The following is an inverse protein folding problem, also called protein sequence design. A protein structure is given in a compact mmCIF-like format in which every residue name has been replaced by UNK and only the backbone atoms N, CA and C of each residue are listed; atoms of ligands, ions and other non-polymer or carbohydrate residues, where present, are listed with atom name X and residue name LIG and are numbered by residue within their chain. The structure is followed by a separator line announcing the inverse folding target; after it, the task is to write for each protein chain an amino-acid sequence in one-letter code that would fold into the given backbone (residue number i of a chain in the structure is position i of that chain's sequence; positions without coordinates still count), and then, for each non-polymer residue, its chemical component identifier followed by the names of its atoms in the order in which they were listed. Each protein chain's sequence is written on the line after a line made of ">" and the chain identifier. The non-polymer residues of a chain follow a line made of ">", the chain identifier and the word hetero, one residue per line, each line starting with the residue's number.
data_IF_094968312024
#
_entry.id   IF_094968312024
#
_cell.length_a   1.000
_cell.length_b   1.000
_cell.length_c   1.000
_cell.angle_alpha   90.00
_cell.angle_beta   90.00
_cell.angle_gamma   90.00
#
_symmetry.space_group_name_H-M   'P 1'
#
loop_
_entity.id
_entity.type
_entity.pdbx_description
1 polymer ?
#
# COMPACT_ATOMS: atom_id res chain seq x y z
N UNK A 1 64.05 -27.12 23.20
CA UNK A 1 62.82 -27.79 23.85
C UNK A 1 61.80 -26.84 23.51
N UNK A 2 60.69 -27.26 23.07
CA UNK A 2 59.83 -26.88 22.52
C UNK A 2 58.26 -27.21 23.32
N UNK A 3 57.28 -26.41 23.87
CA UNK A 3 56.27 -26.64 24.39
C UNK A 3 55.11 -25.87 24.11
N UNK A 4 54.01 -26.20 23.74
CA UNK A 4 52.66 -26.67 22.99
C UNK A 4 51.88 -25.18 22.86
N UNK A 5 51.14 -24.96 21.90
CA UNK A 5 50.18 -24.36 21.18
C UNK A 5 49.10 -24.71 22.13
N UNK A 6 48.49 -23.59 22.88
CA UNK A 6 47.08 -23.78 23.41
C UNK A 6 46.28 -23.10 22.18
N UNK A 7 45.15 -24.80 22.17
CA UNK A 7 44.62 -24.57 21.36
C UNK A 7 42.74 -23.70 21.42
N UNK A 8 42.87 -22.80 20.98
CA UNK A 8 41.82 -21.60 20.46
C UNK A 8 40.86 -22.51 19.25
N UNK A 9 39.97 -22.33 20.12
CA UNK A 9 38.74 -22.82 19.73
C UNK A 9 38.14 -22.89 18.54
N UNK A 10 37.65 -23.23 17.49
CA UNK A 10 37.43 -23.09 16.29
C UNK A 10 36.05 -22.33 16.23
N UNK A 11 35.50 -21.97 16.88
CA UNK A 11 34.03 -21.80 17.59
C UNK A 11 33.98 -20.07 16.97
N UNK A 12 35.05 -19.45 17.07
CA UNK A 12 34.96 -17.95 16.67
C UNK A 12 34.79 -17.79 15.93
N UNK A 13 35.63 -18.30 14.75
CA UNK A 13 36.08 -18.07 13.41
C UNK A 13 34.44 -17.99 12.63
N UNK A 14 33.61 -19.09 12.53
CA UNK A 14 32.52 -19.25 12.27
C UNK A 14 31.70 -17.79 12.13
N UNK A 15 31.38 -17.23 13.07
CA UNK A 15 30.83 -15.75 13.07
C UNK A 15 31.09 -14.66 11.89
N UNK A 16 31.95 -14.60 12.01
CA UNK A 16 33.33 -13.97 10.70
C UNK A 16 33.03 -14.11 9.49
N UNK A 17 32.90 -15.60 8.94
CA UNK A 17 33.04 -15.87 7.36
C UNK A 17 31.50 -15.71 6.99
N UNK A 18 30.24 -15.50 8.10
CA UNK A 18 29.06 -15.53 7.41
C UNK A 18 28.79 -14.43 7.09
N UNK A 19 29.46 -13.43 7.22
CA UNK A 19 29.10 -12.00 6.64
C UNK A 19 29.28 -11.35 5.71
N UNK A 20 30.27 -12.25 4.89
CA UNK A 20 30.42 -11.57 3.67
C UNK A 20 29.16 -12.20 2.40
N UNK A 21 28.27 -12.64 2.97
CA UNK A 21 27.28 -13.04 1.73
C UNK A 21 25.84 -12.65 2.31
N UNK A 22 25.81 -11.92 3.50
CA UNK A 22 24.65 -11.31 3.99
C UNK A 22 24.54 -10.14 2.70
N UNK A 23 24.39 -10.39 1.87
CA UNK A 23 22.94 -9.24 1.05
C UNK A 23 22.69 -8.13 1.97
N UNK A 24 22.29 -7.25 1.73
CA UNK A 24 21.06 -5.75 2.11
C UNK A 24 20.09 -6.77 3.23
N UNK A 25 19.94 -6.46 4.09
CA UNK A 25 18.80 -7.22 4.93
C UNK A 25 17.22 -6.02 4.70
N UNK A 26 16.47 -7.13 3.12
CA UNK A 26 15.72 -6.68 2.97
C UNK A 26 14.62 -6.53 3.68
N UNK A 27 14.24 -5.71 4.62
CA UNK A 27 13.05 -5.49 5.03
C UNK A 27 11.91 -5.27 3.74
N UNK A 28 11.47 -6.49 3.34
CA UNK A 28 10.39 -6.63 2.48
C UNK A 28 9.35 -6.06 3.25
N UNK A 29 8.71 -4.65 2.43
CA UNK A 29 7.38 -4.20 3.11
C UNK A 29 6.55 -5.27 2.43
N UNK A 30 6.66 -6.75 3.13
CA UNK A 30 5.39 -7.53 2.76
C UNK A 30 4.10 -7.11 3.60
N UNK A 31 2.75 -7.02 3.21
CA UNK A 31 1.66 -7.52 4.48
C UNK A 31 1.53 -8.84 4.93
N UNK A 32 1.05 -9.16 6.28
CA UNK A 32 0.99 -9.91 6.78
C UNK A 32 -0.01 -11.10 6.38
N UNK A 33 0.92 -12.36 6.45
CA UNK A 33 0.05 -13.47 6.36
C UNK A 33 0.43 -14.17 7.66
N UNK A 34 -0.76 -14.49 8.49
CA UNK A 34 -0.61 -15.73 9.81
C UNK A 34 -0.12 -17.03 9.68
N UNK A 35 0.67 -17.34 10.89
CA UNK A 35 0.90 -18.85 11.54
C UNK A 35 -0.10 -19.41 12.25
N UNK A 36 0.01 -20.45 12.23
CA UNK A 36 -0.34 -21.59 13.19
C UNK A 36 -0.90 -23.23 12.60
N UNK A 37 -0.96 -24.49 13.12
CA UNK A 37 0.09 -24.95 13.87
C UNK A 37 -0.05 -26.34 13.36
N UNK A 38 1.33 -26.86 13.48
CA UNK A 38 1.57 -27.97 13.76
C UNK A 38 1.10 -29.77 13.45
N UNK A 39 1.85 -31.09 12.97
CA UNK A 39 2.72 -32.17 13.64
C UNK A 39 3.15 -33.17 12.25
N UNK A 40 4.12 -33.56 13.08
CA UNK A 40 4.50 -34.95 12.58
C UNK A 40 5.23 -35.34 10.91
N UNK A 41 5.99 -36.05 10.54
CA UNK A 41 7.02 -36.77 10.87
C UNK A 41 8.22 -37.56 10.34
N UNK A 42 9.35 -37.33 9.61
CA UNK A 42 10.20 -38.15 9.40
C UNK A 42 10.50 -38.77 8.27
N UNK A 43 10.78 -38.51 7.31
CA UNK A 43 12.22 -39.39 6.46
C UNK A 43 13.10 -38.85 5.29
N UNK A 44 14.11 -38.77 5.33
CA UNK A 44 15.32 -38.63 5.09
C UNK A 44 14.96 -38.76 3.37
N UNK A 45 16.12 -37.77 2.71
CA UNK A 45 17.02 -37.66 1.74
C UNK A 45 16.97 -37.56 -0.08
N UNK A 46 16.83 -36.44 -0.92
CA UNK A 46 18.16 -36.84 -1.36
C UNK A 46 18.03 -35.58 -2.11
N UNK A 47 18.75 -34.68 -2.32
CA UNK A 47 19.35 -33.31 -3.27
C UNK A 47 18.81 -33.07 -4.37
N UNK A 48 18.16 -32.11 -4.89
CA UNK A 48 18.34 -31.66 -5.95
C UNK A 48 17.99 -30.07 -6.08
N UNK A 49 18.28 -29.16 -6.46
CA UNK A 49 17.92 -27.72 -6.44
C UNK A 49 17.04 -27.22 -7.48
N UNK A 50 15.58 -27.35 -6.91
CA UNK A 50 14.70 -26.18 -7.54
C UNK A 50 14.95 -24.65 -6.73
N UNK A 51 14.17 -23.98 -8.03
CA UNK A 51 14.38 -22.64 -8.08
C UNK A 51 13.25 -21.91 -6.98
N UNK A 52 13.45 -21.38 -6.05
CA UNK A 52 11.81 -20.91 -5.46
C UNK A 52 10.92 -20.72 -5.76
N UNK A 53 9.90 -20.99 -5.68
CA UNK A 53 8.44 -20.98 -5.94
C UNK A 53 8.09 -19.49 -4.64
N UNK A 54 8.21 -18.47 -5.48
CA UNK A 54 7.67 -17.10 -4.91
C UNK A 54 6.25 -17.74 -4.82
N UNK A 55 5.22 -17.37 -3.79
CA UNK A 55 4.08 -17.41 -3.29
C UNK A 55 3.35 -16.92 -4.41
N UNK A 56 2.77 -17.01 -5.04
CA UNK A 56 1.68 -16.33 -6.20
C UNK A 56 0.66 -15.46 -6.20
N UNK A 57 0.40 -15.29 -4.72
CA UNK A 57 -0.61 -14.42 -4.67
C UNK A 57 -0.99 -13.41 -3.91
N UNK A 58 0.39 -12.78 -4.41
CA UNK A 58 0.38 -11.07 -3.96
C UNK A 58 0.89 -10.66 -5.35
N UNK A 59 0.86 -11.56 -6.26
CA UNK A 59 1.14 -10.66 -8.11
C UNK A 59 0.05 -10.05 -8.83
N UNK A 60 -0.88 -10.51 -8.38
CA UNK A 60 -2.40 -10.66 -9.28
C UNK A 60 -3.41 -9.63 -8.73
N UNK A 61 -2.94 -8.91 -7.62
CA UNK A 61 -4.02 -7.96 -6.87
C UNK A 61 -3.18 -7.10 -6.07
N UNK A 62 -3.71 -6.26 -5.45
CA UNK A 62 -2.81 -5.60 -4.00
C UNK A 62 -3.88 -4.87 -2.99
N UNK A 63 -4.90 -5.81 -2.83
CA UNK A 63 -5.98 -6.25 -1.85
C UNK A 63 -4.88 -5.92 -0.49
N UNK A 64 -4.01 -6.26 -0.22
CA UNK A 64 -3.06 -6.14 1.47
C UNK A 64 -2.91 -4.53 1.25
N UNK A 65 -2.56 -4.25 0.40
CA UNK A 65 -2.58 -2.72 -0.06
C UNK A 65 -3.55 -1.90 0.33
N UNK A 66 -4.71 -2.48 0.64
CA UNK A 66 -5.91 -1.10 0.79
C UNK A 66 -6.09 -1.25 2.39
N UNK A 67 -6.77 0.17 2.44
CA UNK A 67 -7.41 0.52 4.03
C UNK A 67 -8.69 -0.55 4.27
N UNK A 68 -8.89 -1.31 3.60
CA UNK A 68 -9.99 -2.79 4.00
C UNK A 68 -10.74 -2.41 2.07
N UNK A 69 -12.26 -3.08 2.56
CA UNK A 69 -12.78 -3.22 1.51
C UNK A 69 -14.60 -3.01 1.65
N UNK A 70 -14.93 -1.97 0.36
CA UNK A 70 -16.30 -1.86 0.68
C UNK A 70 -16.78 -1.94 -0.78
N UNK A 71 -18.32 -1.83 -1.01
CA UNK A 71 -18.70 -2.42 -2.39
C UNK A 71 -19.92 -1.56 -2.61
N UNK A 72 -20.52 -1.60 -3.53
CA UNK A 72 -21.81 -1.21 -3.46
C UNK A 72 -22.77 -2.85 -3.86
N UNK A 73 -23.74 -2.85 -2.86
CA UNK A 73 -24.19 -4.57 -2.99
C UNK A 73 -24.73 -4.66 -4.04
N UNK A 74 -25.05 -6.31 -4.17
CA UNK A 74 -25.98 -6.59 -5.18
C UNK A 74 -27.61 -5.70 -4.91
N UNK A 75 -27.90 -5.88 -3.95
CA UNK A 75 -29.40 -5.23 -4.08
C UNK A 75 -29.45 -3.72 -4.64
N UNK A 76 -28.09 -3.25 -4.87
CA UNK A 76 -28.43 -1.59 -5.53
C UNK A 76 -27.93 -2.04 -7.12
N UNK A 77 -27.45 -2.94 -7.32
CA UNK A 77 -26.90 -3.06 -9.50
C UNK A 77 -28.72 -3.38 -9.86
N UNK A 78 -28.32 -3.00 -11.01
CA UNK A 78 -27.29 -2.39 -11.45
C UNK A 78 -27.03 -0.74 -11.25
N UNK A 79 -25.76 -0.50 -11.33
CA UNK A 79 -25.42 1.08 -10.84
C UNK A 79 -25.63 1.72 -11.55
N UNK A 80 -26.91 2.89 -11.16
CA UNK A 80 -27.56 4.13 -11.62
C UNK A 80 -26.18 5.42 -11.63
N UNK A 81 -25.76 5.32 -12.86
CA UNK A 81 -24.95 6.85 -12.93
C UNK A 81 -25.37 7.93 -13.74
N UNK A 82 -25.35 8.89 -12.45
CA UNK A 82 -25.64 10.09 -13.49
C UNK A 82 -24.24 11.53 -13.75
N UNK A 83 -24.31 11.72 -14.82
CA UNK A 83 -23.61 12.69 -15.19
C UNK A 83 -23.57 14.24 -15.24
N UNK A 84 -23.31 15.31 -14.29
CA UNK A 84 -24.11 16.35 -14.59
C UNK A 84 -23.42 16.93 -15.59
N UNK A 85 -23.71 18.43 -16.46
CA UNK A 85 -23.49 18.82 -17.20
C UNK A 85 -22.21 19.88 -17.27
N UNK A 86 -21.90 19.51 -18.42
CA UNK A 86 -20.49 21.05 -17.95
C UNK A 86 -20.87 22.59 -17.44
N UNK A 87 -20.23 22.39 -16.14
CA UNK A 87 -20.39 23.74 -15.87
C UNK A 87 -20.30 24.89 -16.37
N UNK A 88 -21.61 26.36 -15.94
CA UNK A 88 -21.17 27.41 -17.15
C UNK A 88 -19.81 28.23 -16.50
N UNK A 89 -19.27 28.76 -17.49
CA UNK A 89 -17.96 29.62 -16.92
C UNK A 89 -16.64 28.61 -17.23
N UNK A 90 -16.81 27.56 -17.19
CA UNK A 90 -15.77 26.69 -17.24
C UNK A 90 -14.98 26.67 -18.11
N UNK A 91 -13.65 26.68 -18.68
CA UNK A 91 -12.86 26.08 -20.14
C UNK A 91 -13.39 24.65 -19.95
N UNK A 92 -14.54 24.63 -20.94
CA UNK A 92 -15.07 22.73 -21.10
C UNK A 92 -14.67 22.51 -22.23
N UNK A 93 -13.92 21.22 -22.56
CA UNK A 93 -14.12 20.64 -23.99
C UNK A 93 -15.44 19.54 -23.77
N UNK A 94 -16.02 19.12 -24.88
CA UNK A 94 -16.84 18.10 -25.35
C UNK A 94 -16.27 17.22 -24.83
N UNK A 95 -15.08 17.16 -25.21
CA UNK A 95 -14.06 15.68 -24.75
C UNK A 95 -13.99 15.25 -23.42
N UNK A 96 -14.00 16.01 -22.55
CA UNK A 96 -14.45 15.72 -21.12
C UNK A 96 -15.05 14.70 -20.95
N UNK A 97 -16.44 14.88 -21.04
CA UNK A 97 -17.79 14.20 -20.86
C UNK A 97 -17.61 12.54 -22.08
N UNK A 98 -17.42 12.96 -23.03
CA UNK A 98 -16.73 11.67 -23.96
C UNK A 98 -15.08 10.73 -22.95
N UNK A 99 -14.36 11.73 -22.85
CA UNK A 99 -13.25 10.38 -21.52
C UNK A 99 -13.80 9.88 -20.60
N UNK A 100 -14.87 10.42 -19.68
CA UNK A 100 -15.89 9.72 -18.93
C UNK A 100 -16.40 8.80 -18.84
N UNK A 101 -16.99 8.95 -19.80
CA UNK A 101 -18.13 7.68 -20.58
C UNK A 101 -17.35 6.82 -20.91
N UNK A 102 -16.06 7.17 -21.92
CA UNK A 102 -15.48 6.06 -22.48
C UNK A 102 -14.48 5.34 -20.91
N UNK A 103 -14.23 6.28 -19.89
CA UNK A 103 -14.05 5.36 -18.62
C UNK A 103 -14.94 4.30 -17.58
N UNK A 104 -16.27 4.84 -18.04
CA UNK A 104 -17.33 3.95 -17.36
C UNK A 104 -17.09 2.92 -18.84
N UNK A 105 -17.45 3.04 -19.73
CA UNK A 105 -17.36 1.59 -20.60
C UNK A 105 -16.01 0.84 -20.64
N UNK A 106 -14.63 0.81 -20.78
CA UNK A 106 -13.81 0.51 -19.89
C UNK A 106 -13.77 -0.26 -18.72
N UNK A 107 -14.54 -0.17 -17.73
CA UNK A 107 -14.51 -0.61 -16.31
C UNK A 107 -16.10 -1.51 -17.24
N UNK A 108 -16.97 -1.38 -17.70
CA UNK A 108 -17.94 -2.11 -18.27
C UNK A 108 -17.42 -3.02 -19.18
N UNK A 109 -16.66 -2.82 -20.41
CA UNK A 109 -16.35 -4.17 -21.40
C UNK A 109 -15.07 -5.23 -20.31
N UNK A 110 -14.35 -4.50 -19.28
CA UNK A 110 -13.68 -5.74 -18.32
C UNK A 110 -14.09 -6.41 -17.40
N UNK A 111 -15.63 -6.29 -17.18
CA UNK A 111 -16.17 -6.78 -16.26
C UNK A 111 -17.22 -7.62 -17.47
N UNK A 112 -17.69 -7.50 -18.46
CA UNK A 112 -18.23 -8.55 -19.32
C UNK A 112 -17.09 -9.72 -19.73
N UNK A 113 -15.63 -8.96 -20.16
CA UNK A 113 -15.18 -10.09 -20.37
C UNK A 113 -14.94 -11.20 -19.36
N UNK A 114 -14.72 -10.66 -18.05
CA UNK A 114 -14.33 -11.73 -16.97
C UNK A 114 -15.43 -12.62 -16.59
N UNK A 115 -16.92 -12.45 -16.77
CA UNK A 115 -17.85 -13.21 -16.96
C UNK A 115 -18.50 -13.39 -15.44
N UNK A 116 -17.58 -13.00 -14.33
CA UNK A 116 -17.57 -13.11 -13.32
C UNK A 116 -17.99 -12.00 -12.62
N UNK A 117 -18.18 -11.14 -13.03
CA UNK A 117 -19.16 -9.12 -12.72
C UNK A 117 -20.20 -9.48 -13.52
N UNK A 118 -21.01 -10.03 -14.14
CA UNK A 118 -21.85 -9.31 -15.51
C UNK A 118 -23.32 -8.54 -14.61
N UNK A 119 -23.07 -8.79 -13.37
CA UNK A 119 -24.30 -7.82 -12.50
C UNK A 119 -23.87 -6.48 -12.26
N UNK A 120 -22.55 -6.05 -11.97
CA UNK A 120 -22.14 -5.28 -12.01
C UNK A 120 -21.62 -4.61 -13.32
N UNK A 121 -22.64 -3.90 -13.85
CA UNK A 121 -23.18 -2.68 -15.07
C UNK A 121 -23.32 -1.38 -14.13
N UNK A 122 -23.24 -0.23 -14.98
CA UNK A 122 -23.67 0.74 -15.58
C UNK A 122 -24.91 1.28 -16.07
N UNK A 123 -26.02 1.76 -15.65
CA UNK A 123 -27.50 2.43 -16.70
C UNK A 123 -27.24 4.22 -15.90
N UNK A 124 -27.29 4.76 -17.42
CA UNK A 124 -27.43 6.33 -17.15
C UNK A 124 -28.73 6.66 -16.79
N UNK A 125 -28.90 7.91 -15.74
CA UNK A 125 -30.06 8.48 -15.69
C UNK A 125 -29.66 9.65 -15.62
N UNK A 126 -30.71 10.75 -15.96
CA UNK A 126 -30.60 12.28 -15.86
C UNK A 126 -31.26 12.74 -14.56
N UNK A 127 -31.43 12.09 -13.48
CA UNK A 127 -31.89 12.18 -12.13
C UNK A 127 -31.11 12.32 -11.27
N UNK A 128 -29.97 13.25 -10.33
CA UNK A 128 -28.90 13.07 -9.75
C UNK A 128 -29.60 12.16 -8.56
N UNK A 129 -30.77 12.11 -7.97
CA UNK A 129 -31.32 11.49 -6.70
C UNK A 129 -31.36 10.39 -6.89
N UNK A 130 -31.39 9.94 -7.92
CA UNK A 130 -31.54 8.09 -8.12
C UNK A 130 -30.49 7.49 -8.71
N UNK A 131 -29.50 8.33 -8.48
CA UNK A 131 -27.67 8.06 -9.03
C UNK A 131 -27.10 6.87 -8.03
N UNK A 132 -26.71 6.32 -7.79
CA UNK A 132 -25.77 5.62 -6.73
C UNK A 132 -24.37 6.39 -7.46
N UNK A 133 -23.59 6.50 -8.02
CA UNK A 133 -22.96 7.19 -8.60
C UNK A 133 -23.04 8.64 -9.18
N UNK A 134 -22.43 9.98 -9.12
CA UNK A 134 -22.84 11.43 -9.63
C UNK A 134 -21.28 11.35 -9.99
N UNK A 135 -21.19 11.96 -11.13
CA UNK A 135 -20.26 12.50 -11.75
C UNK A 135 -20.20 14.25 -12.02
N UNK A 136 -19.54 14.60 -11.48
CA UNK A 136 -19.23 16.32 -12.22
C UNK A 136 -17.98 16.84 -12.77
N UNK A 137 -17.45 18.02 -13.12
CA UNK A 137 -16.48 18.94 -13.40
C UNK A 137 -16.59 19.91 -12.62
N UNK A 138 -15.29 20.33 -12.49
CA UNK A 138 -14.67 21.81 -11.15
C UNK A 138 -13.79 21.78 -12.61
N UNK A 139 -13.35 23.64 -12.10
CA UNK A 139 -12.22 24.04 -12.58
C UNK A 139 -11.41 24.96 -10.98
N UNK A 140 -12.49 24.55 -10.05
CA UNK A 140 -11.82 25.29 -8.24
C UNK A 140 -10.82 24.12 -7.47
N UNK A 141 -9.14 24.21 -7.96
CA UNK A 141 -8.61 23.81 -7.06
C UNK A 141 -9.15 23.50 -5.75
N UNK A 142 -9.75 24.29 -5.20
CA UNK A 142 -10.05 24.27 -3.89
C UNK A 142 -11.18 23.18 -3.12
N UNK A 143 -11.99 22.64 -4.53
CA UNK A 143 -12.71 21.73 -4.12
C UNK A 143 -12.04 20.37 -3.97
N UNK A 144 -10.63 20.09 -4.25
CA UNK A 144 -10.19 18.76 -4.36
C UNK A 144 -9.19 18.71 -2.66
N UNK A 145 -8.87 17.37 -2.23
CA UNK A 145 -8.57 17.78 -0.88
C UNK A 145 -6.74 17.91 -0.64
N UNK A 146 -5.86 18.03 -2.34
CA UNK A 146 -4.92 17.71 -2.11
C UNK A 146 -4.66 18.50 -3.09
N UNK A 147 -3.51 19.85 -3.74
CA UNK A 147 -3.27 20.69 -4.57
C UNK A 147 -3.08 20.05 -5.88
N UNK A 148 -2.51 19.07 -5.88
CA UNK A 148 -2.07 17.78 -6.70
C UNK A 148 -3.02 16.83 -7.28
N UNK A 149 -4.03 16.75 -6.45
CA UNK A 149 -5.15 15.43 -7.06
C UNK A 149 -5.70 16.27 -8.52
N UNK A 150 -6.32 15.72 -9.23
CA UNK A 150 -6.74 15.46 -10.92
C UNK A 150 -8.22 15.07 -10.51
N UNK A 151 -8.79 14.98 -9.63
CA UNK A 151 -9.91 15.06 -9.38
C UNK A 151 -9.91 14.30 -7.48
N UNK A 152 -11.16 13.73 -7.52
CA UNK A 152 -11.41 13.30 -5.94
C UNK A 152 -12.78 12.30 -5.82
N UNK A 153 -12.70 11.23 -5.11
CA UNK A 153 -14.32 10.53 -4.83
C UNK A 153 -14.75 10.27 -3.44
N UNK A 154 -16.01 10.55 -3.37
CA UNK A 154 -16.48 11.18 -1.79
C UNK A 154 -17.41 9.65 -1.50
N UNK A 155 -17.40 8.66 -0.90
CA UNK A 155 -18.01 7.96 -0.25
C UNK A 155 -19.15 8.22 0.45
N UNK A 156 -20.67 7.97 0.35
CA UNK A 156 -21.07 7.76 1.28
C UNK A 156 -21.60 6.46 1.87
N UNK A 157 -21.80 5.86 2.93
CA UNK A 157 -21.56 4.64 3.34
C UNK A 157 -22.77 4.62 4.31
N UNK A 158 -23.51 3.01 3.88
CA UNK A 158 -25.01 2.55 5.03
C UNK A 158 -23.94 1.37 5.70
N UNK A 159 -24.86 0.59 6.31
CA UNK A 159 -24.90 -0.87 7.20
C UNK A 159 -24.83 -2.07 5.87
N UNK A 160 -25.02 -2.11 4.76
CA UNK A 160 -25.16 -3.14 3.34
C UNK A 160 -23.44 -2.70 2.47
N UNK A 161 -23.02 -0.96 3.07
CA UNK A 161 -22.32 -0.68 1.56
C UNK A 161 -22.29 0.63 1.20
N UNK A 162 -21.39 0.74 0.24
CA UNK A 162 -21.75 2.08 -0.61
C UNK A 162 -23.09 2.50 -0.90
N UNK A 163 -23.56 3.57 -0.52
CA UNK A 163 -25.26 4.34 -0.94
C UNK A 163 -24.55 4.84 -1.99
N UNK A 164 -24.07 5.79 -1.99
CA UNK A 164 -23.47 6.87 -3.09
C UNK A 164 -22.02 7.33 -3.06
N UNK A 165 -21.60 7.22 -4.49
CA UNK A 165 -20.50 7.76 -4.70
C UNK A 165 -20.20 8.84 -5.46
N UNK A 166 -19.52 9.82 -5.51
CA UNK A 166 -19.46 11.21 -5.85
C UNK A 166 -18.31 11.71 -6.62
N UNK A 167 -18.05 11.54 -7.33
CA UNK A 167 -16.95 11.68 -8.61
C UNK A 167 -16.60 13.48 -8.87
N UNK A 168 -15.47 14.29 -8.71
CA UNK A 168 -15.60 15.55 -8.95
C UNK A 168 -14.14 15.29 -9.91
N UNK A 169 -14.42 15.71 -11.03
CA UNK A 169 -12.46 15.70 -11.90
C UNK A 169 -12.62 17.76 -11.86
N UNK A 170 -11.38 17.81 -11.73
CA UNK A 170 -10.72 18.92 -12.16
C UNK A 170 -10.22 18.97 -13.82
N UNK A 171 -10.75 20.28 -13.98
CA UNK A 171 -10.57 20.89 -15.18
C UNK A 171 -10.35 22.62 -15.57
N UNK A 172 -9.75 22.91 -16.60
CA UNK A 172 -8.93 21.98 -17.78
C UNK A 172 -7.70 21.22 -17.64
N UNK A 173 -7.99 20.19 -18.10
CA UNK A 173 -6.52 19.36 -18.51
C UNK A 173 -6.90 18.38 -19.79
N UNK A 174 -5.20 17.91 -20.24
CA UNK A 174 -5.49 17.31 -21.02
C UNK A 174 -6.52 15.89 -21.23
N UNK A 175 -6.72 15.27 -22.24
CA UNK A 175 -7.78 14.08 -22.12
C UNK A 175 -7.45 12.93 -21.69
N UNK A 176 -6.13 12.99 -22.05
CA UNK A 176 -5.36 11.65 -22.11
C UNK A 176 -5.54 11.62 -20.19
N UNK A 177 -5.31 12.65 -19.64
CA UNK A 177 -4.68 13.01 -18.14
C UNK A 177 -6.77 12.92 -17.44
N UNK A 178 -7.69 13.70 -17.96
CA UNK A 178 -8.75 13.79 -17.30
C UNK A 178 -9.33 12.11 -17.27
N UNK A 179 -9.25 10.86 -18.76
CA UNK A 179 -8.91 9.92 -18.92
C UNK A 179 -8.78 8.75 -17.65
N UNK A 180 -7.34 9.58 -17.41
CA UNK A 180 -6.86 8.69 -16.39
C UNK A 180 -7.35 8.84 -15.23
N UNK A 181 -7.48 10.41 -14.91
CA UNK A 181 -8.43 10.53 -13.77
C UNK A 181 -9.94 9.91 -13.46
N UNK A 182 -10.68 9.68 -14.75
CA UNK A 182 -12.11 9.13 -14.32
C UNK A 182 -11.69 7.62 -14.42
N UNK A 183 -10.72 7.15 -14.44
CA UNK A 183 -10.62 5.77 -14.46
C UNK A 183 -10.27 4.96 -12.66
N UNK A 184 -9.57 6.11 -12.46
CA UNK A 184 -8.96 6.33 -11.07
C UNK A 184 -10.07 6.74 -9.96
N UNK A 185 -10.97 7.73 -9.94
CA UNK A 185 -11.96 7.68 -9.43
C UNK A 185 -13.06 7.20 -9.67
N UNK A 186 -12.76 6.38 -10.50
CA UNK A 186 -14.48 5.04 -10.86
C UNK A 186 -13.77 3.95 -10.08
N UNK A 187 -12.65 3.94 -9.85
CA UNK A 187 -12.13 2.44 -8.98
C UNK A 187 -12.67 2.58 -7.73
N UNK A 188 -12.37 4.19 -7.48
CA UNK A 188 -12.56 4.28 -5.71
C UNK A 188 -14.50 4.33 -5.83
N UNK A 189 -14.90 4.81 -6.30
CA UNK A 189 -16.08 4.70 -6.45
C UNK A 189 -16.98 3.07 -6.60
N UNK A 190 -15.87 2.36 -7.21
CA UNK A 190 -16.22 0.87 -7.09
C UNK A 190 -15.83 0.15 -5.73
N UNK A 191 -15.20 0.80 -4.89
CA UNK A 191 -14.38 0.33 -3.71
C UNK A 191 -13.40 0.05 -3.43
N UNK A 192 -12.57 0.39 -4.39
CA UNK A 192 -10.61 0.23 -4.32
C UNK A 192 -10.49 1.32 -2.96
N UNK A 193 -10.68 0.98 -1.53
CA UNK A 193 -10.47 1.69 -0.81
C UNK A 193 -8.83 2.25 -0.44
N UNK A 194 -8.37 2.78 -1.10
CA UNK A 194 -6.69 3.13 -0.91
C UNK A 194 -6.19 2.47 -2.47
N UNK A 195 -4.80 2.77 -2.56
CA UNK A 195 -4.00 2.91 -3.94
C UNK A 195 -3.34 1.53 -4.20
N UNK A 196 -3.04 0.96 -5.37
CA UNK A 196 -2.02 0.39 -5.71
C UNK A 196 -0.90 0.82 -5.17
N UNK A 197 0.62 -0.31 -5.29
CA UNK A 197 1.74 0.42 -4.91
C UNK A 197 2.50 0.17 -6.01
N UNK A 198 1.84 -0.23 -7.02
CA UNK A 198 2.70 -0.04 -8.59
C UNK A 198 1.90 1.48 -9.47
N UNK A 199 2.99 2.04 -9.91
CA UNK A 199 2.64 2.92 -10.74
C UNK A 199 2.16 2.72 -12.15
N UNK A 200 2.26 1.20 -12.66
CA UNK A 200 1.83 1.03 -13.78
C UNK A 200 0.45 0.75 -13.73
N UNK A 201 -0.08 0.82 -12.69
CA UNK A 201 -1.77 1.09 -12.24
C UNK A 201 -2.46 1.77 -12.28
N UNK A 202 -3.57 2.09 -12.91
CA UNK A 202 -4.54 3.29 -13.14
C UNK A 202 -4.64 3.61 -11.36
N UNK A 203 -4.85 2.45 -10.26
CA UNK A 203 -5.01 2.98 -8.62
C UNK A 203 -4.00 3.49 -8.32
N UNK A 204 -2.52 3.68 -9.42
CA UNK A 204 -1.41 4.36 -7.93
C UNK A 204 -1.33 5.96 -8.21
N UNK A 205 -1.45 6.01 -7.06
CA UNK A 205 -2.52 7.50 -5.92
C UNK A 205 -1.73 8.96 -6.68
N UNK A 206 -0.60 8.52 -7.89
CA UNK A 206 0.08 9.93 -8.56
C UNK A 206 -0.13 9.62 -9.87
N UNK A 207 -1.11 10.76 -10.34
CA UNK A 207 -1.35 10.56 -12.04
C UNK A 207 -0.07 11.52 -12.50
N UNK A 208 0.35 11.04 -13.44
CA UNK A 208 1.54 11.95 -13.93
C UNK A 208 0.61 13.08 -14.61
N UNK A 209 1.22 14.32 -14.32
CA UNK A 209 0.58 15.58 -15.24
C UNK A 209 1.05 15.68 -16.43
N UNK A 210 2.32 15.03 -16.64
CA UNK A 210 2.97 15.26 -18.28
C UNK A 210 2.80 13.83 -19.05
N UNK A 211 1.66 13.20 -18.69
CA UNK A 211 1.25 12.31 -19.46
C UNK A 211 0.83 12.33 -20.79
N UNK A 212 1.57 11.96 -22.00
CA UNK A 212 1.61 12.72 -23.18
C UNK A 212 1.45 11.47 -24.32
N UNK A 213 -0.05 10.31 -24.29
CA UNK A 213 -0.16 9.34 -24.78
C UNK A 213 -1.51 10.04 -25.25
N UNK A 214 -2.21 8.93 -26.31
CA UNK A 214 -3.33 8.63 -26.88
C UNK A 214 -4.61 8.33 -25.94
N UNK A 215 -5.38 9.34 -25.66
CA UNK A 215 -6.85 8.78 -24.49
C UNK A 215 -6.97 7.72 -24.72
N UNK A 216 -7.32 7.02 -26.04
CA UNK A 216 -7.18 5.46 -26.51
C UNK A 216 -6.31 4.51 -25.31
N UNK A 217 -4.93 5.07 -24.93
CA UNK A 217 -4.48 3.98 -24.75
C UNK A 217 -3.97 3.79 -23.17
N UNK A 218 -4.76 4.80 -22.82
CA UNK A 218 -4.91 4.58 -21.14
C UNK A 218 -6.04 3.77 -20.47
N UNK A 219 -5.56 2.54 -20.09
CA UNK A 219 -6.12 1.53 -20.10
C UNK A 219 -5.97 1.42 -18.34
N UNK A 220 -7.50 0.34 -18.03
CA UNK A 220 -6.76 -0.16 -16.83
C UNK A 220 -5.40 -1.48 -16.59
N UNK A 221 -5.36 -1.44 -15.50
CA UNK A 221 -4.11 -2.73 -15.60
C UNK A 221 -5.04 -4.01 -15.19
N UNK A 222 -4.17 -5.39 -15.27
CA UNK A 222 -4.87 -6.44 -14.75
C UNK A 222 -5.45 -6.50 -13.77
N UNK A 223 -4.53 -5.72 -12.48
CA UNK A 223 -4.65 -5.83 -11.39
C UNK A 223 -5.57 -5.15 -10.63
N UNK A 224 -5.93 -4.23 -11.18
CA UNK A 224 -6.99 -2.94 -11.03
C UNK A 224 -8.31 -3.93 -10.98
N UNK A 225 -8.11 -4.92 -11.96
CA UNK A 225 -9.70 -5.59 -12.25
C UNK A 225 -9.50 -6.62 -11.78
N UNK A 226 -8.28 -7.46 -11.29
CA UNK A 226 -8.70 -8.41 -10.31
C UNK A 226 -8.56 -7.59 -9.12
N UNK A 227 -8.07 -6.96 -8.83
CA UNK A 227 -8.65 -6.37 -7.52
C UNK A 227 -10.11 -6.17 -6.82
N UNK A 228 -10.70 -5.59 -7.98
CA UNK A 228 -12.19 -5.46 -8.04
C UNK A 228 -12.97 -6.97 -7.98
N UNK A 229 -12.58 -7.63 -8.93
CA UNK A 229 -13.20 -9.49 -8.65
C UNK A 229 -12.69 -9.63 -7.44
N UNK A 230 -11.71 -9.95 -6.93
CA UNK A 230 -11.70 -9.90 -5.11
C UNK A 230 -12.62 -8.97 -4.57
N UNK A 231 -12.80 -7.81 -4.48
CA UNK A 231 -13.46 -7.34 -3.91
C UNK A 231 -15.07 -7.68 -3.62
N UNK A 232 -15.56 -8.13 -5.16
CA UNK A 232 -17.12 -8.56 -5.07
C UNK A 232 -17.18 -9.53 -5.14
N UNK A 233 -15.92 -10.40 -4.78
CA UNK A 233 -16.17 -12.32 -4.82
C UNK A 233 -16.12 -12.47 -3.12
N UNK A 234 -15.93 -11.35 -2.45
CA UNK A 234 -16.09 -11.92 -0.36
C UNK A 234 -17.57 -12.05 -0.50
N UNK A 235 -17.60 -13.27 0.45
CA UNK A 235 -18.85 -13.90 0.60
C UNK A 235 -19.48 -12.89 1.92
N UNK A 236 -19.02 -12.38 2.23
CA UNK A 236 -19.48 -10.95 3.77
C UNK A 236 -20.27 -10.07 3.30
N UNK A 237 -21.10 -9.95 3.77
CA UNK A 237 -21.65 -8.69 4.18
C UNK A 237 -20.46 -7.59 4.24
N UNK A 238 -20.21 -6.53 3.58
CA UNK A 238 -19.44 -5.82 3.58
C UNK A 238 -18.83 -5.25 4.99
N UNK A 239 -17.52 -5.85 5.54
CA UNK A 239 -16.95 -5.72 6.71
C UNK A 239 -17.38 -4.18 7.16
N UNK A 240 -18.27 -3.71 8.22
CA UNK A 240 -18.10 -2.32 8.52
C UNK A 240 -16.89 -1.93 9.43
N UNK A 241 -15.74 -2.03 8.62
CA UNK A 241 -14.45 -1.52 8.92
C UNK A 241 -14.24 -0.77 7.75
N UNK A 242 -14.61 0.13 7.49
CA UNK A 242 -14.36 1.52 8.07
C UNK A 242 -15.17 2.50 8.32
N UNK A 243 -15.48 3.45 8.64
CA UNK A 243 -16.39 4.70 8.83
C UNK A 243 -16.31 5.07 7.75
N UNK A 244 -16.47 5.15 6.58
CA UNK A 244 -16.25 5.81 5.27
C UNK A 244 -16.66 7.20 4.97
N UNK A 245 -17.00 7.92 6.20
CA UNK A 245 -17.51 9.14 6.33
C UNK A 245 -15.57 10.21 5.54
N UNK A 246 -15.60 10.42 4.11
CA UNK A 246 -14.30 10.58 3.77
C UNK A 246 -13.06 10.41 4.41
N UNK A 247 -12.74 9.40 3.85
CA UNK A 247 -11.26 8.65 4.46
C UNK A 247 -10.56 9.91 4.09
N UNK A 248 -10.58 10.28 2.63
CA UNK A 248 -9.45 11.05 2.75
C UNK A 248 -9.91 12.44 3.44
N UNK A 249 -10.60 12.80 4.26
CA UNK A 249 -11.08 14.02 5.01
C UNK A 249 -10.69 13.60 6.43
N UNK A 250 -10.70 12.40 6.56
CA UNK A 250 -10.20 11.91 7.82
C UNK A 250 -8.40 12.04 8.21
N UNK A 251 -8.15 12.44 9.50
CA UNK A 251 -7.25 12.60 9.97
C UNK A 251 -6.12 11.05 9.23
N UNK A 252 -6.49 9.92 9.98
CA UNK A 252 -6.12 8.98 9.60
C UNK A 252 -5.98 8.36 8.01
N UNK A 253 -6.81 8.67 6.93
CA UNK A 253 -7.07 8.48 5.38
C UNK A 253 -5.45 9.26 4.89
N UNK A 254 -5.79 10.87 5.82
CA UNK A 254 -4.52 12.05 5.29
C UNK A 254 -3.01 10.87 5.52
N UNK A 255 -3.31 10.76 7.12
CA UNK A 255 -1.67 10.04 7.47
C UNK A 255 -1.84 8.85 6.50
N UNK A 256 -2.68 7.61 5.67
CA UNK A 256 -1.99 6.85 5.13
C UNK A 256 -1.79 7.22 3.75
N UNK A 257 -2.35 8.01 3.13
CA UNK A 257 -1.90 8.76 2.04
C UNK A 257 -0.05 9.43 1.84
N UNK A 258 -0.08 10.27 3.24
CA UNK A 258 1.45 10.69 3.21
C UNK A 258 2.05 9.28 3.35
N UNK A 259 1.81 8.32 4.27
CA UNK A 259 2.37 6.94 4.37
C UNK A 259 2.95 6.21 2.99
N UNK A 260 2.13 6.06 2.24
CA UNK A 260 2.17 5.86 1.13
C UNK A 260 2.92 6.46 -0.18
N UNK A 261 2.84 7.83 -0.20
CA UNK A 261 3.99 8.53 -0.79
C UNK A 261 5.64 8.48 -0.55
N UNK A 262 5.70 8.22 1.49
CA UNK A 262 6.69 7.68 2.27
C UNK A 262 7.24 6.24 1.28
N UNK A 263 6.57 5.54 0.91
CA UNK A 263 6.81 3.98 0.19
C UNK A 263 6.84 4.38 -1.01
N UNK A 264 6.27 5.16 -1.86
CA UNK A 264 7.03 5.76 -3.14
C UNK A 264 8.37 6.64 -3.21
N UNK A 265 8.71 7.37 -2.15
CA UNK A 265 10.14 7.99 -1.99
C UNK A 265 10.94 6.23 -2.15
N UNK A 266 10.89 5.42 -0.69
CA UNK A 266 11.71 4.65 -0.13
C UNK A 266 11.59 3.38 -1.54
N UNK A 267 10.57 3.05 -2.83
CA UNK A 267 11.16 2.38 -3.93
C UNK A 267 12.24 3.04 -4.77
N UNK A 268 11.81 4.52 -4.64
CA UNK A 268 12.90 5.46 -5.56
C UNK A 268 14.14 5.13 -5.03
N UNK A 269 14.54 4.82 -3.79
CA UNK A 269 15.54 4.87 -3.77
C UNK A 269 15.61 6.49 -2.36
N UNK A 270 15.33 7.44 -2.72
CA UNK A 270 14.96 8.58 -1.87
C UNK A 270 14.45 8.22 -0.47
N UNK A 271 15.81 7.69 0.15
CA UNK A 271 15.13 7.38 1.96
C UNK A 271 15.18 8.63 2.55
N UNK A 272 15.68 9.83 2.18
CA UNK A 272 15.63 11.44 3.24
C UNK A 272 14.26 11.52 2.84
N UNK A 273 13.41 11.75 2.05
CA UNK A 273 11.97 11.99 1.65
C UNK A 273 10.79 10.86 2.22
N UNK A 274 11.48 9.64 1.55
CA UNK A 274 10.49 8.36 2.62
C UNK A 274 10.18 8.59 4.08
N UNK A 275 11.47 9.24 5.01
CA UNK A 275 11.67 9.24 6.25
C UNK A 275 10.36 10.37 6.84
N UNK A 276 10.94 11.33 6.10
CA UNK A 276 9.96 12.48 6.20
C UNK A 276 8.76 12.12 6.34
N UNK A 277 7.99 11.26 5.18
CA UNK A 277 6.72 11.20 4.53
C UNK A 277 6.33 10.33 5.50
N UNK A 278 7.19 8.97 6.19
CA UNK A 278 6.55 8.46 7.07
C UNK A 278 6.34 8.85 8.63
N UNK A 279 7.32 9.70 9.35
CA UNK A 279 7.47 10.64 10.13
C UNK A 279 6.01 11.44 9.96
N UNK A 280 5.99 12.29 9.20
CA UNK A 280 4.40 13.21 9.13
C UNK A 280 3.24 11.79 9.04
N UNK A 281 3.43 11.15 8.32
CA UNK A 281 1.95 10.06 8.45
C UNK A 281 1.61 9.95 9.98
N UNK A 282 3.29 9.13 10.43
CA UNK A 282 3.00 8.59 12.08
C UNK A 282 2.15 10.10 12.94
N UNK A 283 2.88 11.05 12.65
CA UNK A 283 2.14 12.27 13.41
C UNK A 283 1.09 12.53 13.03
N UNK A 284 0.58 12.17 12.23
CA UNK A 284 -1.03 12.29 11.47
C UNK A 284 -1.61 11.23 12.29
N UNK A 285 -1.27 10.13 12.25
CA UNK A 285 -2.07 8.77 12.96
C UNK A 285 -1.27 8.31 13.69
N UNK A 286 -1.24 8.45 15.05
CA UNK A 286 0.02 7.47 15.62
C UNK A 286 -0.52 6.32 16.36
N UNK A 287 -2.05 5.78 15.65
CA UNK A 287 -2.20 4.69 16.54
C UNK A 287 -2.42 3.71 15.08
N UNK A 288 -1.91 3.94 14.14
CA UNK A 288 -1.85 3.27 13.16
C UNK A 288 -0.69 2.30 13.05
N UNK A 289 -0.79 0.62 13.38
CA UNK A 289 -0.07 -0.15 13.26
C UNK A 289 0.46 -0.19 12.04
N UNK A 290 0.40 0.03 10.36
CA UNK A 290 0.19 -0.54 9.11
C UNK A 290 1.35 1.01 9.26
N UNK A 291 1.09 2.32 9.72
CA UNK A 291 1.74 3.42 10.11
C UNK A 291 3.63 3.40 10.28
N UNK A 292 2.87 2.55 11.74
CA UNK A 292 3.91 2.64 12.23
C UNK A 292 5.29 1.14 12.24
N UNK A 293 4.81 0.38 11.49
CA UNK A 293 5.54 -0.95 10.58
C UNK A 293 6.70 -0.29 10.02
N UNK A 294 5.66 0.85 9.03
CA UNK A 294 6.82 1.00 7.76
C UNK A 294 7.44 2.13 7.93
N UNK A 295 7.11 3.19 8.80
CA UNK A 295 8.27 3.80 9.78
C UNK A 295 9.58 3.19 10.57
N UNK A 296 8.78 2.08 11.28
CA UNK A 296 10.13 1.47 12.00
C UNK A 296 10.62 0.34 10.59
N UNK A 297 10.35 0.40 10.46
CA UNK A 297 10.98 -1.49 8.75
C UNK A 297 11.93 0.56 8.45
N UNK A 298 12.17 1.46 8.34
CA UNK A 298 12.61 2.44 7.42
C UNK A 298 14.24 2.56 8.17
N UNK A 299 13.50 2.71 9.66
CA UNK A 299 14.46 3.06 10.48
C UNK A 299 14.96 1.64 10.74
N UNK A 300 14.91 0.32 10.63
CA UNK A 300 15.93 -0.87 10.82
C UNK A 300 16.65 -0.33 9.56
N UNK A 301 15.90 -0.46 8.36
CA UNK A 301 16.77 -0.25 7.13
C UNK A 301 18.48 0.98 6.85
N UNK A 302 17.67 1.76 7.42
CA UNK A 302 18.65 3.26 7.64
C UNK A 302 19.59 2.69 8.45
N UNK A 303 19.49 2.18 9.98
CA UNK A 303 20.70 1.16 10.82
C UNK A 303 21.50 0.16 10.48
N UNK A 304 20.62 -0.26 9.42
CA UNK A 304 21.88 -1.37 8.63
C UNK A 304 22.68 -0.78 7.48
N UNK A 305 22.66 0.13 7.12
CA UNK A 305 23.20 1.60 6.20
C UNK A 305 24.27 1.76 6.31
N UNK A 306 23.77 2.79 7.96
CA UNK A 306 24.70 3.34 8.25
C UNK A 306 25.74 2.28 9.27
N UNK A 307 25.35 0.99 9.79
CA UNK A 307 26.10 0.21 10.12
C UNK A 307 27.26 0.01 8.90
N UNK A 308 26.49 -0.16 7.86
CA UNK A 308 27.78 -0.78 6.84
C UNK A 308 28.25 0.13 6.66
N UNK A 309 28.49 1.41 6.23
CA UNK A 309 29.05 2.88 6.20
C UNK A 309 29.45 3.32 7.91
N UNK A 310 30.23 2.21 8.88
CA UNK A 310 30.74 2.23 10.20
C UNK A 310 30.54 3.52 10.81
N UNK A 311 28.96 4.33 10.12
CA UNK A 311 28.41 5.55 11.02
C UNK A 311 27.98 4.44 12.43
N UNK A 312 28.41 4.14 13.46
CA UNK A 312 27.71 3.27 14.13
C UNK A 312 26.71 4.34 15.43
N UNK A 313 26.90 5.30 15.92
CA UNK A 313 26.09 5.93 16.46
C UNK A 313 24.73 6.72 15.97
N UNK A 314 25.42 7.01 14.27
CA UNK A 314 23.65 7.04 13.64
C UNK A 314 22.45 6.16 13.61
N UNK A 315 23.90 4.68 12.97
CA UNK A 315 23.00 3.19 13.41
C UNK A 315 22.14 3.05 14.46
N UNK A 316 22.86 3.26 15.32
CA UNK A 316 21.90 2.61 17.17
C UNK A 316 20.53 3.61 17.18
N UNK A 317 21.07 4.68 16.91
CA UNK A 317 19.77 5.89 16.96
C UNK A 317 18.70 5.26 16.06
N UNK A 318 19.40 5.08 15.18
CA UNK A 318 17.64 4.51 13.95
C UNK A 318 17.34 3.11 14.65
N UNK A 319 18.07 2.48 15.10
CA UNK A 319 17.41 0.81 15.58
C UNK A 319 16.72 1.31 16.77
N UNK A 320 17.25 1.97 17.69
CA UNK A 320 16.21 2.41 18.69
C UNK A 320 15.10 3.38 18.32
N UNK A 321 15.23 3.84 17.71
CA UNK A 321 13.32 4.73 16.54
C UNK A 321 12.71 3.69 16.43
N UNK A 322 13.65 2.55 15.11
CA UNK A 322 12.96 1.68 15.07
C UNK A 322 12.44 0.65 15.75
N UNK A 323 13.07 -0.03 17.04
CA UNK A 323 12.09 -0.93 18.32
C UNK A 323 11.16 0.32 19.07
N UNK A 324 11.61 1.73 19.11
CA UNK A 324 10.56 2.04 20.31
C UNK A 324 8.97 2.35 19.24
N UNK A 325 9.23 2.85 17.59
CA UNK A 325 7.63 2.69 16.76
C UNK A 325 6.98 1.51 16.63
N UNK A 326 7.78 0.15 17.11
CA UNK A 326 7.68 -1.37 16.39
C UNK A 326 6.55 -1.74 17.78
N UNK A 327 7.64 -1.24 19.24
CA UNK A 327 6.92 -1.78 19.97
C UNK A 327 5.69 -1.30 20.88
N UNK A 328 4.97 -0.29 20.23
CA UNK A 328 3.46 0.77 20.69
C UNK A 328 2.75 -0.36 20.27
N UNK A 329 2.84 -1.44 19.32
CA UNK A 329 1.62 -2.03 18.52
C UNK A 329 1.43 -3.56 18.38
N UNK A 330 1.06 -3.83 18.79
CA UNK A 330 1.19 -6.10 19.05
C UNK A 330 1.62 -6.20 18.29
N UNK A 331 0.55 -5.71 16.79
CA UNK A 331 0.79 -6.60 15.20
C UNK A 331 1.76 -6.30 14.98
N UNK A 332 2.75 -5.41 15.47
CA UNK A 332 4.26 -5.08 14.15
C UNK A 332 4.86 -6.09 15.44
N UNK A 333 4.69 -7.28 16.45
CA UNK A 333 5.75 -7.95 17.11
C UNK A 333 6.41 -8.56 16.55
N UNK A 334 6.33 -9.42 14.97
CA UNK A 334 7.79 -10.20 14.15
C UNK A 334 8.60 -8.83 14.13
N UNK A 335 8.09 -7.74 13.63
CA UNK A 335 9.05 -6.69 12.55
C UNK A 335 10.03 -6.41 14.20
N UNK A 336 9.27 -5.82 15.85
CA UNK A 336 9.96 -5.65 16.46
C UNK A 336 11.12 -6.48 17.26
N UNK A 337 10.81 -7.90 17.00
CA UNK A 337 11.90 -8.86 17.02
C UNK A 337 13.20 -8.95 16.41
N UNK A 338 12.76 -8.43 14.88
CA UNK A 338 13.65 -8.31 14.00
C UNK A 338 14.47 -7.09 14.46
N UNK A 339 14.16 -5.80 14.69
CA UNK A 339 14.87 -4.60 14.71
C UNK A 339 15.80 -5.47 16.54
N UNK A 340 15.21 -5.36 17.41
CA UNK A 340 15.97 -6.10 18.55
C UNK A 340 17.50 -6.34 18.18
N UNK A 341 17.01 -7.99 17.24
CA UNK A 341 18.35 -9.01 16.89
C UNK A 341 19.02 -7.90 16.24
N UNK A 342 18.82 -7.14 14.99
CA UNK A 342 19.87 -6.24 14.83
C UNK A 342 20.60 -5.51 15.72
N UNK A 343 19.56 -4.45 16.09
CA UNK A 343 20.41 -3.54 17.54
C UNK A 343 21.17 -4.36 18.27
N UNK A 344 20.91 -5.68 18.58
CA UNK A 344 21.37 -6.57 19.54
C UNK A 344 22.53 -7.12 19.31
N UNK A 345 22.97 -7.20 17.28
CA UNK A 345 24.06 -7.39 16.69
C UNK A 345 24.96 -6.13 16.81
N UNK A 346 24.23 -5.08 16.40
CA UNK A 346 25.34 -3.65 16.78
C UNK A 346 25.98 -3.70 18.25
N UNK A 347 25.27 -4.18 19.07
CA UNK A 347 25.72 -4.10 20.69
C UNK A 347 26.77 -5.00 20.91
N UNK A 348 26.64 -6.12 20.67
CA UNK A 348 27.69 -7.20 19.95
C UNK A 348 29.35 -6.68 19.51
N UNK A 349 29.10 -5.70 18.29
CA UNK A 349 29.98 -5.53 17.68
C UNK A 349 30.88 -4.11 18.33
N UNK A 350 30.04 -4.22 19.01
CA UNK A 350 30.80 -2.41 20.18
C UNK A 350 31.59 -2.89 21.27
N UNK A 351 30.94 -4.36 21.63
CA UNK A 351 31.41 -4.79 23.16
C UNK A 351 30.40 -4.84 24.15
N UNK A 352 28.97 -4.20 23.69
CA UNK A 352 28.58 -3.92 24.94
C UNK A 352 27.75 -5.12 24.80
N UNK A 353 28.27 -6.86 25.28
CA UNK A 353 27.46 -7.86 25.41
C UNK A 353 26.79 -8.55 26.19
N UNK A 354 26.65 -7.57 27.43
CA UNK A 354 25.83 -7.67 28.15
C UNK A 354 24.22 -6.72 28.36
N UNK A 355 24.39 -5.28 27.39
CA UNK A 355 23.06 -5.41 26.59
C UNK A 355 22.73 -6.22 25.60
N UNK A 356 23.34 -6.45 24.73
CA UNK A 356 23.16 -7.24 23.76
C UNK A 356 22.28 -8.49 23.91
N UNK A 357 22.56 -9.26 25.00
CA UNK A 357 21.54 -10.36 25.27
C UNK A 357 20.18 -9.97 25.69
N UNK A 358 19.99 -8.93 26.52
CA UNK A 358 18.44 -8.27 26.32
C UNK A 358 17.89 -8.15 24.99
N UNK A 359 18.42 -7.87 24.37
CA UNK A 359 17.96 -6.78 22.72
C UNK A 359 17.77 -8.55 22.06
N UNK A 360 18.37 -9.79 21.75
CA UNK A 360 18.62 -11.20 21.65
C UNK A 360 17.41 -11.80 22.15
N UNK A 361 17.17 -11.87 23.58
CA UNK A 361 16.23 -12.87 24.19
C UNK A 361 14.91 -12.03 23.42
N UNK A 362 15.00 -10.71 23.68
CA UNK A 362 13.77 -10.12 23.11
C UNK A 362 13.09 -10.71 21.64
N UNK A 363 14.18 -10.44 20.72
CA UNK A 363 14.30 -10.94 19.54
C UNK A 363 13.95 -12.26 19.51
N UNK A 364 14.36 -13.18 19.98
CA UNK A 364 13.90 -14.61 20.28
C UNK A 364 12.45 -14.83 21.07
N UNK A 365 12.01 -13.43 21.02
CA UNK A 365 10.29 -13.82 21.93
C UNK A 365 10.78 -14.33 23.32
N UNK A 366 11.81 -14.39 24.09
CA UNK A 366 12.03 -14.96 25.37
C UNK A 366 11.98 -13.79 26.41
#
# INVERSE_FOLDING_TARGET
>A
MLSPARNLSISWLSWLCAFTCLGVISFGCEPAASADLEKNREAETNSKSEPDKKSESDSKTYLSSLSGTVRIPASRLPIKVYLAPMPKGVNSKDSYQVMLKDAFAHFQDSFAASAFLPSLSFVYTDKAEEATITCRFTDNEKEMHFAQEGGVTELVMDSDGIMKAKITILVPRRDCYVKKVALHEIGHALGIAGHSPDQSDVMYFSVQPDLNVDPKEVKLSARDIDTLKAIYSQSDKPSPLVKVEGMERSAAGRAMIISNEGSAAYKAGNFDLALKKYQEAHQADPTSAVIARNLGGLYVNLGSINLMARNVNVAETFFKNGIDVLSKHPDNKPFCRQACTAYGSLLMMTGRAADAKVFIEKGQGK
#
